data_IF_960008896608
#
_entry.id   IF_960008896608
#
_cell.length_a   1.000
_cell.length_b   1.000
_cell.length_c   1.000
_cell.angle_alpha   90.00
_cell.angle_beta   90.00
_cell.angle_gamma   90.00
#
_symmetry.space_group_name_H-M   'P 1'
#
loop_
_entity.id
_entity.type
_entity.pdbx_description
1 polymer ?
#
# COMPACT_ATOMS: atom_id res chain seq x y z
N UNK A 1 -18.31 2.90 -11.82
CA UNK A 1 -17.14 1.91 -12.22
C UNK A 1 -17.70 0.60 -10.92
N UNK A 2 -18.08 -0.63 -11.56
CA UNK A 2 -18.41 -1.81 -10.37
C UNK A 2 -17.34 -2.28 -10.17
N UNK A 3 -17.08 -2.38 -8.87
CA UNK A 3 -15.68 -3.45 -9.04
C UNK A 3 -16.45 -4.58 -8.89
N UNK A 4 -15.66 -5.52 -9.95
CA UNK A 4 -16.19 -7.00 -10.44
C UNK A 4 -17.23 -7.61 -9.43
N UNK A 5 -17.89 -7.57 -10.28
CA UNK A 5 -19.15 -9.13 -9.34
C UNK A 5 -18.16 -10.09 -9.20
N UNK A 6 -18.38 -10.61 -7.94
CA UNK A 6 -18.07 -12.38 -8.04
C UNK A 6 -19.21 -13.14 -7.76
N UNK A 7 -19.45 -14.19 -8.72
CA UNK A 7 -20.46 -15.23 -7.94
C UNK A 7 -19.80 -16.23 -7.45
N UNK A 8 -20.40 -17.13 -6.18
CA UNK A 8 -20.72 -18.13 -5.41
C UNK A 8 -22.29 -18.42 -4.99
N UNK A 9 -22.22 -19.48 -5.14
CA UNK A 9 -23.71 -20.06 -4.35
C UNK A 9 -25.15 -19.33 -5.34
N UNK A 10 -24.86 -19.01 -5.95
CA UNK A 10 -26.41 -18.41 -6.86
C UNK A 10 -26.31 -17.11 -6.71
N UNK A 11 -25.28 -16.12 -5.99
CA UNK A 11 -25.60 -15.09 -5.56
C UNK A 11 -24.48 -14.04 -6.20
N UNK A 12 -24.65 -13.22 -6.74
CA UNK A 12 -23.74 -11.98 -7.47
C UNK A 12 -23.26 -11.21 -6.79
N UNK A 13 -22.12 -10.61 -5.89
CA UNK A 13 -21.82 -9.82 -5.34
C UNK A 13 -21.22 -8.94 -5.45
N UNK A 14 -21.67 -7.84 -5.93
CA UNK A 14 -20.93 -6.44 -6.33
C UNK A 14 -19.26 -6.13 -5.02
N UNK A 15 -17.90 -6.11 -5.66
CA UNK A 15 -17.17 -6.09 -4.80
C UNK A 15 -16.92 -4.84 -3.74
N UNK A 16 -17.72 -3.76 -3.76
CA UNK A 16 -18.30 -2.58 -3.07
C UNK A 16 -19.03 -3.16 -1.81
N UNK A 17 -19.92 -3.89 -1.85
CA UNK A 17 -20.43 -4.90 -0.84
C UNK A 17 -19.98 -5.39 -0.76
N UNK A 18 -18.70 -6.06 -0.71
CA UNK A 18 -17.80 -7.02 0.41
C UNK A 18 -17.17 -6.24 1.53
N UNK A 19 -17.01 -4.66 1.04
CA UNK A 19 -16.07 -4.24 1.88
C UNK A 19 -17.22 -3.59 2.70
N UNK A 20 -18.15 -3.19 2.57
CA UNK A 20 -19.75 -3.05 3.35
C UNK A 20 -19.67 -3.83 4.29
N UNK A 21 -19.46 -5.15 4.32
CA UNK A 21 -20.04 -6.04 5.27
C UNK A 21 -18.84 -6.74 6.36
N UNK A 22 -17.60 -5.76 6.42
CA UNK A 22 -16.73 -5.60 7.39
C UNK A 22 -16.28 -4.41 7.85
N UNK A 23 -17.36 -3.21 8.27
CA UNK A 23 -16.62 -1.87 8.56
C UNK A 23 -16.05 -1.96 9.74
N UNK A 24 -15.74 -2.68 10.59
CA UNK A 24 -15.25 -2.87 11.99
C UNK A 24 -14.44 -3.78 12.61
N UNK A 25 -13.62 -4.75 10.88
CA UNK A 25 -13.03 -6.06 11.06
C UNK A 25 -11.57 -5.13 10.24
N UNK A 26 -10.08 -5.70 10.45
CA UNK A 26 -9.09 -5.75 10.24
C UNK A 26 -9.12 -6.15 8.67
N UNK A 27 -8.60 -5.03 8.07
CA UNK A 27 -8.30 -5.42 6.57
C UNK A 27 -7.37 -6.87 6.16
N UNK A 28 -7.78 -7.87 5.61
CA UNK A 28 -6.63 -8.83 5.37
C UNK A 28 -5.93 -8.12 4.10
N UNK A 29 -4.93 -9.27 3.88
CA UNK A 29 -4.12 -9.23 2.54
C UNK A 29 -5.14 -9.28 1.24
N UNK A 30 -6.10 -10.14 1.19
CA UNK A 30 -6.82 -10.41 0.18
C UNK A 30 -7.37 -9.00 -0.67
N UNK A 31 -8.01 -8.16 0.14
CA UNK A 31 -8.68 -6.59 0.62
C UNK A 31 -7.85 -5.42 -0.10
N UNK A 32 -6.66 -5.56 0.78
CA UNK A 32 -5.63 -4.73 0.46
C UNK A 32 -4.97 -5.04 -0.77
N UNK A 33 -4.91 -6.28 -1.48
CA UNK A 33 -4.44 -6.63 -2.64
C UNK A 33 -5.25 -5.75 -3.30
N UNK A 34 -6.89 -6.19 -3.48
CA UNK A 34 -7.83 -5.89 -4.48
C UNK A 34 -8.03 -4.11 -4.64
N UNK A 35 -7.67 -3.12 -2.90
CA UNK A 35 -7.75 -1.77 -3.17
C UNK A 35 -6.22 -0.95 -3.95
N UNK A 36 -5.17 -2.24 -3.93
CA UNK A 36 -4.14 -1.54 -4.95
C UNK A 36 -3.87 -2.12 -6.23
N UNK A 37 -5.02 -2.92 -6.21
CA UNK A 37 -5.34 -3.38 -7.77
C UNK A 37 -6.29 -2.20 -8.51
N UNK A 38 -6.83 -2.04 -7.90
CA UNK A 38 -8.48 -0.76 -8.29
C UNK A 38 -7.17 0.33 -8.73
N UNK A 39 -6.39 0.53 -7.60
CA UNK A 39 -5.89 2.23 -7.97
C UNK A 39 -4.75 2.11 -8.58
N UNK A 40 -4.26 1.21 -9.22
CA UNK A 40 -3.40 0.86 -10.45
C UNK A 40 -4.29 0.94 -11.72
N UNK A 41 -5.50 0.47 -11.84
CA UNK A 41 -6.36 0.32 -12.40
C UNK A 41 -7.05 1.96 -13.09
N UNK A 42 -7.29 2.60 -12.01
CA UNK A 42 -8.00 3.86 -11.81
C UNK A 42 -7.31 4.71 -12.08
N UNK A 43 -6.23 5.08 -11.88
CA UNK A 43 -4.67 5.88 -12.40
C UNK A 43 -3.88 5.52 -13.39
N UNK A 44 -4.12 4.50 -14.30
CA UNK A 44 -3.37 3.88 -15.02
C UNK A 44 -2.78 4.94 -16.13
N UNK A 45 -3.43 5.88 -16.11
CA UNK A 45 -3.21 6.87 -17.13
C UNK A 45 -2.15 7.62 -16.33
N UNK A 46 -1.61 8.10 -14.94
CA UNK A 46 -0.98 8.47 -14.53
C UNK A 46 0.61 7.90 -14.06
N UNK A 47 0.39 6.17 -14.88
CA UNK A 47 1.56 5.38 -14.46
C UNK A 47 1.99 5.07 -13.38
N UNK A 48 0.97 4.56 -12.84
CA UNK A 48 0.64 3.89 -11.14
C UNK A 48 1.35 2.24 -11.27
N UNK A 49 2.33 1.46 -10.74
CA UNK A 49 2.39 0.26 -10.45
C UNK A 49 2.17 0.52 -8.89
N UNK A 50 1.89 -1.05 -8.38
CA UNK A 50 1.48 -1.76 -7.25
C UNK A 50 2.63 -2.70 -6.89
N UNK A 51 2.91 -2.65 -5.42
CA UNK A 51 3.89 -3.60 -4.81
C UNK A 51 2.56 -4.40 -3.95
N UNK A 52 2.62 -5.68 -3.79
CA UNK A 52 1.60 -6.87 -3.02
C UNK A 52 2.20 -6.60 -1.85
N UNK A 53 0.73 -6.48 -0.86
CA UNK A 53 0.75 -6.77 0.82
C UNK A 53 2.08 -7.75 1.27
N UNK A 54 2.09 -9.17 0.94
CA UNK A 54 3.14 -9.98 1.04
C UNK A 54 4.79 -9.50 0.92
N UNK A 55 5.35 -8.54 0.11
CA UNK A 55 5.96 -8.13 -0.58
C UNK A 55 7.46 -7.98 0.85
N UNK A 56 6.62 -7.54 1.54
CA UNK A 56 7.53 -7.17 2.70
C UNK A 56 8.29 -8.14 3.70
N UNK A 57 6.91 -9.41 3.83
CA UNK A 57 7.14 -10.90 3.92
C UNK A 57 7.70 -11.60 3.82
N UNK A 58 7.93 -11.62 2.13
CA UNK A 58 8.94 -12.32 1.79
C UNK A 58 10.77 -12.60 2.41
N UNK A 59 11.09 -13.83 2.50
CA UNK A 59 12.53 -14.13 2.73
C UNK A 59 13.26 -13.87 1.52
N UNK A 60 12.83 -14.37 0.60
CA UNK A 60 13.96 -14.05 -0.84
C UNK A 60 13.87 -12.72 -1.64
N UNK A 61 14.77 -12.18 -2.20
CA UNK A 61 14.76 -11.13 -3.29
C UNK A 61 14.04 -11.42 -4.27
N UNK A 62 14.11 -12.55 -4.95
CA UNK A 62 13.71 -13.22 -6.20
C UNK A 62 11.67 -13.15 -6.03
N UNK A 63 11.52 -13.77 -5.10
CA UNK A 63 9.82 -13.52 -4.80
C UNK A 63 9.42 -12.25 -4.27
N UNK A 64 10.54 -11.12 -4.02
CA UNK A 64 10.42 -9.58 -3.93
C UNK A 64 9.95 -9.25 -5.19
N UNK A 65 10.76 -9.49 -5.62
CA UNK A 65 11.21 -8.91 -7.52
C UNK A 65 9.87 -9.65 -7.98
N UNK A 66 9.89 -10.59 -8.08
CA UNK A 66 8.72 -11.20 -8.78
C UNK A 66 7.14 -10.69 -8.42
N UNK A 67 6.87 -10.28 -7.26
CA UNK A 67 5.49 -9.17 -6.82
C UNK A 67 5.63 -8.08 -7.00
N UNK A 68 6.68 -7.42 -6.66
CA UNK A 68 6.40 -6.23 -7.15
C UNK A 68 6.50 -6.48 -8.69
N UNK A 69 6.92 -6.52 -9.75
CA UNK A 69 6.98 -6.88 -11.00
C UNK A 69 6.14 -7.32 -11.84
N UNK A 70 5.27 -8.51 -11.30
CA UNK A 70 4.10 -8.78 -11.55
C UNK A 70 2.83 -7.57 -11.32
N UNK A 71 3.02 -6.19 -11.16
CA UNK A 71 1.78 -5.58 -10.52
C UNK A 71 2.07 -4.26 -10.96
N UNK A 72 3.25 -4.09 -12.24
CA UNK A 72 3.69 -3.21 -12.52
C UNK A 72 4.67 -2.37 -11.93
N UNK A 73 5.42 -2.18 -11.09
CA UNK A 73 6.24 -1.57 -10.05
C UNK A 73 7.35 -1.39 -10.95
N UNK A 74 7.76 -2.25 -11.73
CA UNK A 74 9.16 -1.88 -12.43
C UNK A 74 9.06 -1.33 -14.13
N UNK A 75 7.49 -1.16 -14.34
CA UNK A 75 7.07 -0.80 -15.72
C UNK A 75 7.68 0.80 -15.46
N UNK A 76 8.34 0.85 -16.76
CA UNK A 76 9.32 2.48 -17.23
C UNK A 76 7.91 2.99 -17.37
N UNK A 77 6.96 3.03 -17.88
CA UNK A 77 5.90 3.84 -17.51
C UNK A 77 5.34 4.42 -16.46
N UNK A 78 5.65 3.71 -16.01
CA UNK A 78 4.98 3.88 -14.32
C UNK A 78 6.16 4.90 -13.43
N UNK A 79 6.02 6.14 -13.55
CA UNK A 79 6.71 7.03 -12.14
C UNK A 79 5.89 6.77 -10.86
N UNK A 80 4.84 6.03 -10.90
CA UNK A 80 4.74 6.33 -9.41
C UNK A 80 4.47 4.83 -8.73
N UNK A 81 5.04 4.35 -7.55
CA UNK A 81 4.86 3.12 -7.45
C UNK A 81 3.91 3.30 -5.79
N UNK A 82 3.11 2.58 -5.71
CA UNK A 82 2.07 2.54 -4.17
C UNK A 82 2.19 0.65 -3.79
N UNK A 83 2.53 0.61 -2.47
CA UNK A 83 2.38 -0.40 -2.07
C UNK A 83 2.12 -0.68 -0.32
N UNK A 84 1.96 -1.74 0.28
CA UNK A 84 1.25 -1.87 1.72
C UNK A 84 2.02 -2.19 2.30
N UNK A 85 2.16 -2.18 3.75
CA UNK A 85 3.49 -3.25 4.60
C UNK A 85 2.20 -3.86 5.93
N UNK A 86 2.23 -4.67 5.89
CA UNK A 86 2.16 -5.34 6.86
C UNK A 86 3.06 -5.79 7.54
N UNK A 87 3.40 -5.20 8.81
CA UNK A 87 4.74 -5.95 9.61
C UNK A 87 4.13 -7.20 10.19
N UNK A 88 5.36 -8.09 9.96
CA UNK A 88 5.25 -9.64 10.27
C UNK A 88 4.75 -9.80 11.85
N UNK A 89 3.27 -10.25 11.52
CA UNK A 89 2.30 -10.18 13.08
C UNK A 89 2.48 -9.49 13.90
N UNK A 90 2.43 -8.48 13.26
CA UNK A 90 1.65 -6.49 13.44
C UNK A 90 -0.42 -6.81 13.02
N UNK A 91 -1.16 -6.13 13.81
CA UNK A 91 -2.53 -5.90 13.25
C UNK A 91 -2.02 -4.10 12.99
N UNK A 92 -1.44 -3.86 11.75
CA UNK A 92 -0.88 -2.76 11.26
C UNK A 92 -1.22 -2.44 10.02
N UNK A 93 -1.15 -2.03 8.98
CA UNK A 93 -1.14 -1.32 7.82
C UNK A 93 -0.23 -0.14 7.60
N UNK A 94 0.64 -0.44 7.03
CA UNK A 94 1.26 0.99 6.60
C UNK A 94 1.36 1.03 4.49
N UNK A 95 1.22 2.41 4.63
CA UNK A 95 0.92 2.78 3.09
C UNK A 95 2.57 3.38 2.46
N UNK A 96 2.88 2.94 1.20
CA UNK A 96 3.69 4.01 0.92
C UNK A 96 3.70 4.25 -0.54
N UNK A 97 4.67 5.22 -1.10
CA UNK A 97 4.29 5.97 -2.51
C UNK A 97 5.44 6.60 -2.63
N UNK A 98 6.11 5.68 -3.85
CA UNK A 98 7.47 6.01 -4.36
C UNK A 98 7.32 6.51 -5.41
N UNK A 99 7.64 8.06 -5.68
CA UNK A 99 7.60 8.75 -7.42
C UNK A 99 9.22 9.27 -7.38
N UNK A 100 9.34 8.65 -9.17
CA UNK A 100 10.85 8.75 -10.06
C UNK A 100 10.54 10.16 -10.67
N UNK A 101 10.86 10.98 -10.06
CA UNK A 101 11.07 12.52 -11.17
C UNK A 101 11.57 12.18 -12.06
N UNK A 102 11.12 13.41 -13.20
CA UNK A 102 12.21 13.27 -14.50
C UNK A 102 13.35 13.30 -14.54
N UNK A 103 14.11 14.18 -13.29
CA UNK A 103 15.66 14.08 -13.54
C UNK A 103 16.16 12.99 -13.03
N UNK A 104 14.88 11.38 -12.63
CA UNK A 104 15.79 10.26 -12.13
C UNK A 104 15.70 10.28 -10.46
N UNK A 105 15.59 11.53 -9.80
CA UNK A 105 15.26 11.87 -8.27
C UNK A 105 14.01 11.08 -7.99
N UNK A 106 14.52 9.90 -6.87
CA UNK A 106 13.84 9.14 -6.89
C UNK A 106 13.03 9.96 -5.05
N UNK A 107 11.93 9.46 -4.53
CA UNK A 107 11.52 10.09 -3.55
C UNK A 107 10.59 9.48 -3.12
N UNK A 108 10.26 8.66 -1.65
CA UNK A 108 9.98 7.70 -1.21
C UNK A 108 9.07 8.54 0.27
N UNK A 109 7.97 8.22 0.09
CA UNK A 109 7.20 8.66 1.03
C UNK A 109 6.04 7.63 1.70
N UNK A 110 6.21 7.97 3.22
CA UNK A 110 5.57 6.59 4.34
C UNK A 110 4.43 7.20 4.88
N UNK A 111 3.39 6.59 4.46
CA UNK A 111 2.14 6.77 5.49
C UNK A 111 1.15 5.86 6.46
N UNK A 112 1.86 6.38 7.87
CA UNK A 112 0.87 5.73 8.87
C UNK A 112 -0.38 6.39 9.37
N UNK A 113 -1.47 5.69 9.38
CA UNK A 113 -2.08 6.27 9.90
C UNK A 113 -2.84 6.38 11.57
N UNK A 114 -1.19 5.80 12.15
CA UNK A 114 -1.30 5.39 13.88
C UNK A 114 -0.05 6.33 13.90
N UNK A 115 -0.02 7.32 13.04
CA UNK A 115 1.19 8.09 13.24
C UNK A 115 0.73 9.13 14.66
N UNK A 116 1.33 8.48 15.48
CA UNK A 116 1.33 9.84 16.92
C UNK A 116 2.23 10.19 17.31
N UNK A 117 2.70 11.53 18.00
CA UNK A 117 3.91 11.85 18.13
C UNK A 117 4.27 10.85 19.39
N UNK A 118 3.65 10.40 19.98
CA UNK A 118 3.84 9.71 21.51
C UNK A 118 4.43 8.34 20.94
N UNK A 119 4.42 7.61 19.82
CA UNK A 119 4.48 6.15 19.37
C UNK A 119 5.80 6.49 18.90
N UNK A 120 6.35 7.67 18.56
CA UNK A 120 7.81 7.67 18.02
C UNK A 120 8.99 7.34 18.60
N UNK A 121 8.50 7.36 20.29
CA UNK A 121 9.51 7.69 21.36
C UNK A 121 9.45 5.89 21.50
N UNK A 122 8.93 4.93 21.14
CA UNK A 122 8.88 3.54 21.42
C UNK A 122 9.50 3.09 20.03
N UNK A 123 9.44 3.59 18.74
CA UNK A 123 10.52 3.30 17.74
C UNK A 123 11.78 3.64 17.38
N UNK A 124 12.41 4.37 18.31
CA UNK A 124 13.52 5.25 18.85
C UNK A 124 14.32 4.25 19.34
N UNK A 125 15.50 3.32 18.74
CA UNK A 125 17.13 3.71 19.77
C UNK A 125 17.74 4.85 19.90
N UNK A 126 17.94 4.94 21.32
CA UNK A 126 17.57 6.32 21.99
C UNK A 126 18.80 7.10 21.88
N UNK A 127 18.85 8.05 20.08
CA UNK A 127 20.23 9.16 20.00
C UNK A 127 19.69 10.03 18.97
N UNK A 128 18.85 9.84 18.12
CA UNK A 128 18.21 11.11 17.25
C UNK A 128 17.07 11.50 17.56
N UNK A 129 17.12 13.38 18.01
CA UNK A 129 16.04 14.10 18.30
C UNK A 129 15.76 14.53 17.43
N UNK A 130 14.45 14.40 16.73
CA UNK A 130 13.77 14.15 15.27
C UNK A 130 12.87 15.28 15.29
N UNK A 131 12.81 16.67 14.95
CA UNK A 131 11.83 17.63 15.38
C UNK A 131 10.51 16.91 14.53
N UNK A 132 9.47 16.84 14.80
CA UNK A 132 8.01 16.56 14.15
C UNK A 132 7.68 17.30 13.50
N UNK A 133 8.11 18.80 14.17
CA UNK A 133 7.85 19.97 12.81
C UNK A 133 7.57 19.76 11.83
N UNK A 134 7.60 18.89 10.59
CA UNK A 134 7.64 18.34 9.34
C UNK A 134 6.01 17.60 8.95
N UNK A 135 5.37 17.39 9.68
CA UNK A 135 4.30 16.68 9.69
C UNK A 135 3.54 17.15 8.81
N UNK A 136 3.07 17.88 7.34
CA UNK A 136 2.40 17.94 6.44
C UNK A 136 0.73 17.22 6.52
N UNK A 137 -0.01 17.61 7.36
CA UNK A 137 -1.30 17.08 7.28
C UNK A 137 -1.59 17.62 5.90
N UNK A 138 -1.81 17.41 5.06
CA UNK A 138 -2.94 18.40 3.38
C UNK A 138 -3.42 16.89 2.84
N UNK A 139 -4.81 16.96 2.67
CA UNK A 139 -5.92 16.27 2.38
C UNK A 139 -5.70 15.50 1.18
#
# INVERSE_FOLDING_TARGET
MVLSSYSGGGEVITGAKLLRFRSTQWLDTTCMMAALLFLAKRYAKFGVGVVGPGWYNYMGVGEQIKDAGSNGAFNKLNNRVVGVVNLRGSYHWLAYHISVGSSGKIVCHLFDPSQNCDRYKTLKVPDRDSDCSNISSTL
#
